data_IF_066446552040
#
_entry.id   IF_066446552040
#
_cell.length_a   1.000
_cell.length_b   1.000
_cell.length_c   1.000
_cell.angle_alpha   90.00
_cell.angle_beta   90.00
_cell.angle_gamma   90.00
#
_symmetry.space_group_name_H-M   'P 1'
#
loop_
_entity.id
_entity.type
_entity.pdbx_description
1 polymer ?
#
# COMPACT_ATOMS: atom_id res chain seq x y z
N UNK A 1 -13.81 -8.51 -33.17
CA UNK A 1 -13.70 -9.22 -32.03
C UNK A 1 -14.21 -7.65 -31.15
N UNK A 2 -14.87 -7.82 -30.37
CA UNK A 2 -14.54 -6.60 -29.47
C UNK A 2 -14.26 -6.45 -27.99
N UNK A 3 -13.39 -6.21 -27.24
CA UNK A 3 -13.02 -6.19 -26.85
C UNK A 3 -13.17 -4.92 -25.53
N UNK A 4 -14.16 -5.22 -24.35
CA UNK A 4 -14.37 -4.12 -23.36
C UNK A 4 -13.30 -3.97 -22.06
N UNK A 5 -12.61 -2.92 -22.42
CA UNK A 5 -12.05 -2.43 -21.40
C UNK A 5 -12.36 -2.17 -19.98
N UNK A 6 -11.44 -2.68 -18.66
CA UNK A 6 -12.35 -1.65 -17.69
C UNK A 6 -11.89 -0.35 -17.49
N UNK A 7 -12.37 0.49 -16.83
CA UNK A 7 -11.78 2.07 -16.93
C UNK A 7 -12.29 2.32 -15.35
N UNK A 8 -12.92 1.38 -14.07
CA UNK A 8 -12.97 1.77 -13.13
C UNK A 8 -11.72 1.93 -11.91
N UNK A 9 -11.32 3.04 -11.55
CA UNK A 9 -10.09 3.04 -10.76
C UNK A 9 -10.41 2.11 -9.33
N UNK A 10 -9.60 1.44 -8.72
CA UNK A 10 -9.21 0.84 -7.64
C UNK A 10 -9.71 1.39 -6.52
N UNK A 11 -10.55 1.29 -5.40
CA UNK A 11 -10.75 1.72 -4.12
C UNK A 11 -9.25 1.07 -3.13
N UNK A 12 -8.63 2.33 -2.64
CA UNK A 12 -7.16 2.11 -1.92
C UNK A 12 -7.60 1.58 -0.46
N UNK A 13 -7.39 0.87 0.28
CA UNK A 13 -7.57 0.73 1.53
C UNK A 13 -5.82 0.54 2.14
N UNK A 14 -5.22 1.43 2.89
CA UNK A 14 -3.98 0.93 3.31
C UNK A 14 -3.81 0.93 4.94
N UNK A 15 -5.03 0.33 5.28
CA UNK A 15 -4.94 -0.07 6.88
C UNK A 15 -4.84 1.40 7.73
N UNK A 16 -5.17 1.07 9.14
CA UNK A 16 -4.92 2.18 9.75
C UNK A 16 -3.85 1.41 11.54
N UNK A 17 -2.62 2.04 10.82
CA UNK A 17 -1.17 1.96 11.82
C UNK A 17 -1.46 2.65 12.54
N UNK A 18 -1.32 2.25 13.77
CA UNK A 18 -1.19 3.02 15.23
C UNK A 18 0.59 3.58 15.73
N UNK A 19 0.55 3.97 17.10
CA UNK A 19 1.82 4.32 16.82
C UNK A 19 2.63 3.10 17.17
N UNK A 20 4.00 3.26 16.36
CA UNK A 20 4.80 2.27 16.14
C UNK A 20 6.08 2.44 16.64
N UNK A 21 7.10 1.79 17.16
CA UNK A 21 8.45 1.79 17.60
C UNK A 21 9.48 2.03 16.81
N UNK A 22 10.58 3.04 16.98
CA UNK A 22 11.72 3.48 15.65
C UNK A 22 12.07 2.05 15.43
N UNK A 23 12.88 1.81 14.15
CA UNK A 23 13.59 0.78 14.00
C UNK A 23 12.81 -0.82 14.44
N UNK A 24 11.47 -0.45 14.68
CA UNK A 24 10.87 -2.18 14.09
C UNK A 24 9.98 -2.18 13.39
N UNK A 25 9.96 -3.29 12.65
CA UNK A 25 9.42 -3.68 10.90
C UNK A 25 8.33 -3.72 11.21
N UNK A 26 7.10 -3.21 10.73
CA UNK A 26 5.44 -3.19 10.30
C UNK A 26 5.09 -3.63 9.14
N UNK A 27 4.38 -4.74 9.52
CA UNK A 27 3.62 -4.95 8.41
C UNK A 27 2.58 -4.10 7.65
N UNK A 28 2.69 -3.26 6.61
CA UNK A 28 1.65 -2.93 5.72
C UNK A 28 0.65 -3.82 4.61
N UNK A 29 -0.65 -3.61 5.03
CA UNK A 29 -1.52 -4.76 4.33
C UNK A 29 -2.64 -3.68 3.89
N UNK A 30 -2.70 -3.96 2.22
CA UNK A 30 -4.16 -2.86 1.46
C UNK A 30 -4.33 -3.89 1.11
N UNK A 31 -5.07 -5.58 1.80
CA UNK A 31 -5.73 -6.29 1.52
C UNK A 31 -7.36 -5.97 1.15
N UNK A 32 -7.39 -4.87 1.91
CA UNK A 32 -8.76 -4.41 1.98
C UNK A 32 -9.04 -3.93 0.54
N UNK A 33 -8.11 -3.30 -0.08
CA UNK A 33 -7.88 -2.97 -1.20
C UNK A 33 -8.84 -3.93 -2.57
N UNK A 34 -9.82 -2.91 -3.30
CA UNK A 34 -10.28 -3.79 -4.44
C UNK A 34 -10.82 -3.19 -5.49
N UNK A 35 -11.28 -3.99 -6.54
CA UNK A 35 -10.95 -3.32 -7.99
C UNK A 35 -12.23 -4.70 -8.34
N UNK A 36 -13.59 -3.51 -9.59
CA UNK A 36 -14.08 -4.87 -10.15
C UNK A 36 -13.37 -5.90 -10.94
N UNK A 37 -12.28 -5.92 -11.47
CA UNK A 37 -11.84 -6.92 -12.26
C UNK A 37 -10.31 -7.41 -11.60
N UNK A 38 -9.31 -6.64 -11.25
CA UNK A 38 -8.20 -6.91 -10.61
C UNK A 38 -7.16 -5.88 -10.29
N UNK A 39 -6.48 -5.55 -9.16
CA UNK A 39 -5.56 -4.80 -8.73
C UNK A 39 -4.05 -5.30 -9.80
N UNK A 40 -3.55 -4.90 -9.86
CA UNK A 40 -2.76 -5.36 -11.12
C UNK A 40 -1.20 -4.96 -10.47
N UNK A 41 -0.99 -4.37 -9.61
CA UNK A 41 0.23 -4.00 -8.62
C UNK A 41 -0.36 -2.86 -7.98
N UNK A 42 0.35 -2.89 -6.53
CA UNK A 42 0.49 -2.03 -5.26
C UNK A 42 1.63 -1.03 -5.13
N UNK A 43 1.39 -0.08 -5.31
CA UNK A 43 2.40 1.58 -5.02
C UNK A 43 2.46 2.18 -3.67
N UNK A 44 3.47 1.73 -2.63
CA UNK A 44 3.86 2.02 -1.77
C UNK A 44 4.26 3.33 -1.44
N UNK A 45 4.06 4.27 -0.83
CA UNK A 45 5.04 5.46 0.04
C UNK A 45 4.86 5.94 1.23
N UNK A 46 6.02 5.45 1.95
CA UNK A 46 5.75 5.20 2.88
C UNK A 46 5.78 7.37 3.87
N UNK A 47 5.75 8.12 3.14
CA UNK A 47 5.89 9.18 3.63
C UNK A 47 7.50 9.72 4.25
N UNK A 48 8.00 8.71 4.36
CA UNK A 48 9.50 8.70 4.69
C UNK A 48 10.75 9.33 3.90
N UNK A 49 10.21 9.76 2.50
CA UNK A 49 10.60 9.62 1.41
C UNK A 49 11.32 8.59 0.13
N UNK A 50 10.77 6.93 1.22
CA UNK A 50 11.11 5.66 0.45
C UNK A 50 9.63 5.13 -0.28
N UNK A 51 9.64 4.64 -1.27
CA UNK A 51 8.87 3.91 -2.03
C UNK A 51 9.01 2.36 -2.14
N UNK A 52 7.88 1.23 -2.79
CA UNK A 52 8.20 0.00 -2.99
C UNK A 52 6.92 0.00 -3.67
N UNK A 53 7.31 -1.06 -4.74
CA UNK A 53 6.22 -1.36 -5.68
C UNK A 53 5.82 -2.65 -5.22
N UNK A 54 5.11 -3.34 -5.16
CA UNK A 54 4.48 -5.19 -5.26
C UNK A 54 3.46 -5.40 -5.96
N UNK A 55 3.16 -6.83 -6.35
CA UNK A 55 2.38 -7.62 -6.85
C UNK A 55 1.29 -8.10 -5.71
N UNK A 56 1.51 -8.39 -4.26
CA UNK A 56 1.44 -8.40 -3.57
C UNK A 56 0.81 -7.46 -2.79
N UNK A 57 -0.46 -6.95 -1.77
CA UNK A 57 -1.46 -6.38 -0.75
C UNK A 57 -0.49 -5.81 0.31
N UNK A 58 0.57 -7.00 0.58
CA UNK A 58 1.47 -6.70 1.84
C UNK A 58 3.00 -6.69 1.84
N UNK A 59 3.39 -5.77 2.57
CA UNK A 59 4.91 -5.14 2.70
C UNK A 59 5.35 -5.10 3.95
N UNK A 60 6.86 -5.34 4.06
CA UNK A 60 7.23 -5.01 5.28
C UNK A 60 8.89 -3.65 5.43
N UNK A 61 8.12 -2.26 6.18
CA UNK A 61 8.82 -1.24 6.63
C UNK A 61 9.33 -1.04 7.68
N UNK A 62 10.26 -0.23 8.05
CA UNK A 62 11.09 0.08 9.12
C UNK A 62 11.61 1.70 8.68
N UNK A 63 10.63 2.22 9.90
CA UNK A 63 10.56 3.76 9.92
C UNK A 63 12.44 4.16 10.51
N UNK A 64 13.26 4.59 10.35
CA UNK A 64 14.23 4.96 11.10
C UNK A 64 14.62 6.31 12.10
N UNK A 65 13.50 7.33 11.68
CA UNK A 65 13.41 8.34 12.06
C UNK A 65 12.17 8.61 13.09
N UNK A 66 12.41 8.84 14.25
CA UNK A 66 10.86 9.75 14.77
C UNK A 66 9.98 10.24 14.02
N UNK A 67 8.44 10.53 13.84
CA UNK A 67 7.96 11.18 12.73
C UNK A 67 6.45 10.40 12.42
N UNK A 68 5.76 11.25 12.05
CA UNK A 68 4.31 11.13 11.82
C UNK A 68 4.42 10.86 10.29
N UNK A 69 4.21 9.83 10.17
CA UNK A 69 4.41 9.35 8.10
C UNK A 69 2.90 8.78 7.94
N UNK A 70 2.08 9.42 6.62
CA UNK A 70 1.04 9.13 6.18
C UNK A 70 1.55 8.07 5.22
N UNK A 71 0.89 6.98 4.94
CA UNK A 71 1.03 5.61 4.03
C UNK A 71 -0.04 5.21 3.23
#
# INVERSE_FOLDING_TARGET
>A
MITVRDTTPPLVDAGNYGAIVENSPVNLDASGSHDNVAIADYQWDFGDGTFENSTIPSVVHTYTKPGVYMV
#
